data_IF_140746404123
#
_entry.id   IF_140746404123
#
_cell.length_a   1.000
_cell.length_b   1.000
_cell.length_c   1.000
_cell.angle_alpha   90.00
_cell.angle_beta   90.00
_cell.angle_gamma   90.00
#
_symmetry.space_group_name_H-M   'P 1'
#
loop_
_entity.id
_entity.type
_entity.pdbx_description
1 polymer ?
#
# COMPACT_ATOMS: atom_id res chain seq x y z
N UNK A 1 20.74 4.84 -5.72
CA UNK A 1 19.31 6.06 -5.90
C UNK A 1 18.81 5.77 -7.12
N UNK A 2 17.88 4.68 -7.02
CA UNK A 2 16.76 4.48 -8.25
C UNK A 2 15.75 5.16 -7.53
N UNK A 3 15.32 6.52 -7.78
CA UNK A 3 13.92 7.24 -7.64
C UNK A 3 13.25 6.40 -8.85
N UNK A 4 12.54 5.01 -8.19
CA UNK A 4 11.20 4.91 -8.80
C UNK A 4 10.30 6.11 -8.96
N UNK A 5 9.67 6.72 -10.14
CA UNK A 5 8.85 7.95 -9.62
C UNK A 5 7.91 7.30 -10.17
N UNK A 6 7.56 6.04 -9.29
CA UNK A 6 6.45 5.23 -9.31
C UNK A 6 4.92 6.22 -9.06
N UNK A 7 4.48 6.97 -9.84
CA UNK A 7 3.46 7.88 -9.78
C UNK A 7 1.97 7.38 -9.09
N UNK A 8 2.23 7.81 -7.71
CA UNK A 8 0.96 7.04 -7.33
C UNK A 8 0.35 7.59 -7.05
N UNK A 9 -0.98 8.60 -8.30
CA UNK A 9 -1.57 9.80 -8.53
C UNK A 9 -3.26 9.40 -8.11
N UNK A 10 -3.56 8.43 -7.64
CA UNK A 10 -4.77 7.82 -7.06
C UNK A 10 -5.06 8.70 -5.65
N UNK A 11 -4.79 9.44 -5.46
CA UNK A 11 -5.05 10.30 -3.99
C UNK A 11 -5.73 11.40 -4.50
N UNK A 12 -7.31 11.59 -4.15
CA UNK A 12 -7.82 12.87 -4.49
C UNK A 12 -7.95 14.40 -4.08
N UNK A 13 -6.84 14.38 -2.65
CA UNK A 13 -5.77 15.20 -1.93
C UNK A 13 -4.64 14.53 -1.32
N UNK A 14 -3.97 15.64 -0.99
CA UNK A 14 -3.04 15.48 -0.31
C UNK A 14 -2.23 14.16 0.17
N UNK A 15 -1.48 13.67 0.42
CA UNK A 15 -0.97 12.28 1.18
C UNK A 15 -0.59 12.81 2.49
N UNK A 16 -0.84 12.35 3.33
CA UNK A 16 -0.68 13.06 4.99
C UNK A 16 0.27 12.23 5.54
N UNK A 17 0.53 10.73 5.11
CA UNK A 17 1.30 9.49 5.75
C UNK A 17 1.22 8.44 4.58
N UNK A 18 2.32 7.73 4.75
CA UNK A 18 3.02 6.85 4.16
C UNK A 18 4.01 5.84 4.98
N UNK A 19 3.14 4.38 5.29
CA UNK A 19 3.83 3.22 5.98
C UNK A 19 4.40 2.01 4.74
N UNK A 20 5.32 1.33 5.04
CA UNK A 20 6.26 0.46 4.30
C UNK A 20 5.34 -1.03 5.04
N UNK A 21 5.22 -2.23 4.34
CA UNK A 21 4.74 -3.45 4.80
C UNK A 21 6.42 -3.76 5.18
N UNK A 22 6.27 -4.24 6.00
CA UNK A 22 7.40 -5.26 6.15
C UNK A 22 7.79 -6.48 5.65
N UNK A 23 8.98 -6.75 5.16
CA UNK A 23 9.01 -8.14 4.44
C UNK A 23 8.47 -9.13 4.75
N UNK A 24 8.27 -9.65 5.82
CA UNK A 24 7.29 -10.35 6.72
C UNK A 24 6.21 -10.78 6.51
N UNK A 25 5.20 -9.69 5.98
CA UNK A 25 4.16 -9.81 5.62
C UNK A 25 3.88 -9.90 4.29
N UNK A 26 5.05 -9.95 3.42
CA UNK A 26 4.98 -9.71 2.23
C UNK A 26 3.96 -11.37 1.48
N UNK A 27 4.26 -11.96 2.12
CA UNK A 27 3.43 -13.62 1.47
C UNK A 27 2.09 -13.62 2.05
N UNK A 28 1.50 -12.93 2.99
CA UNK A 28 0.46 -13.03 3.47
C UNK A 28 -0.32 -11.87 2.86
N UNK A 29 0.26 -10.64 2.53
CA UNK A 29 -0.40 -9.76 1.52
C UNK A 29 -0.77 -9.98 0.01
N UNK A 30 0.12 -10.82 -0.55
CA UNK A 30 0.34 -11.63 -2.14
C UNK A 30 -0.84 -12.62 -2.18
N UNK A 31 -0.91 -13.30 -1.01
CA UNK A 31 -2.03 -14.34 -1.17
C UNK A 31 -3.54 -13.50 -0.92
N UNK A 32 -3.61 -12.55 0.02
CA UNK A 32 -4.97 -11.87 0.62
C UNK A 32 -5.20 -10.59 -0.75
N UNK A 33 -4.40 -10.80 -1.86
CA UNK A 33 -4.40 -9.48 -2.63
C UNK A 33 -5.01 -10.18 -3.78
N UNK A 34 -4.60 -11.69 -3.65
CA UNK A 34 -4.97 -12.33 -5.14
C UNK A 34 -3.19 -11.96 -6.26
N UNK A 35 -2.44 -11.21 -5.94
CA UNK A 35 -1.51 -10.91 -6.76
C UNK A 35 -0.83 -12.27 -7.84
N UNK A 36 -1.59 -12.68 -8.44
CA UNK A 36 -1.21 -13.41 -9.04
C UNK A 36 -0.37 -13.51 -10.19
N UNK A 37 1.06 -13.30 -9.34
CA UNK A 37 2.30 -13.87 -10.17
C UNK A 37 2.85 -12.92 -11.92
N UNK A 38 4.03 -12.33 -11.52
CA UNK A 38 4.92 -12.93 -12.57
C UNK A 38 6.28 -12.14 -12.93
N UNK A 39 7.57 -11.99 -12.38
CA UNK A 39 8.50 -13.32 -13.21
C UNK A 39 9.67 -13.39 -12.40
N UNK A 40 9.71 -12.86 -10.97
CA UNK A 40 10.70 -13.25 -10.00
C UNK A 40 10.45 -13.53 -9.10
N UNK A 41 9.25 -14.35 -8.44
CA UNK A 41 9.30 -15.48 -7.49
C UNK A 41 9.15 -14.80 -6.35
N UNK A 42 8.92 -13.61 -5.83
CA UNK A 42 9.23 -12.93 -4.74
C UNK A 42 8.20 -11.83 -4.81
N UNK A 43 7.13 -11.62 -3.87
CA UNK A 43 6.23 -11.10 -3.15
C UNK A 43 7.03 -9.15 -3.20
N UNK A 44 6.19 -8.78 -3.79
CA UNK A 44 6.56 -7.13 -4.02
C UNK A 44 6.60 -6.31 -2.74
N UNK A 45 6.93 -5.46 -2.66
CA UNK A 45 7.57 -4.35 -1.89
C UNK A 45 6.10 -3.73 -1.32
N UNK A 46 5.36 -3.65 -0.55
CA UNK A 46 3.75 -3.04 -0.56
C UNK A 46 3.88 -1.44 0.52
N UNK A 47 3.57 -0.37 0.21
CA UNK A 47 2.90 0.34 0.57
C UNK A 47 1.38 0.82 1.35
N UNK A 48 1.34 1.47 2.38
CA UNK A 48 0.13 2.27 2.67
C UNK A 48 0.29 3.94 2.50
N UNK A 49 -0.65 4.30 1.84
CA UNK A 49 -0.66 6.08 1.77
C UNK A 49 -2.18 6.05 2.92
N UNK A 50 -2.25 7.15 3.35
CA UNK A 50 -3.10 7.99 4.36
C UNK A 50 -3.72 9.49 3.56
N UNK A 51 -4.40 9.91 3.29
CA UNK A 51 -4.83 11.26 2.42
C UNK A 51 -5.80 11.81 3.33
N UNK A 52 -5.95 13.24 2.76
CA UNK A 52 -7.45 14.15 3.30
C UNK A 52 -8.35 13.73 2.83
N UNK A 53 -8.46 13.09 1.71
CA UNK A 53 -9.48 12.16 0.96
C UNK A 53 -10.26 11.16 2.17
N UNK A 54 -9.42 11.16 2.82
CA UNK A 54 -10.10 10.17 3.92
C UNK A 54 -10.36 8.63 3.62
N UNK A 55 -9.26 8.44 2.86
CA UNK A 55 -8.79 7.17 2.44
C UNK A 55 -7.57 6.47 2.87
N UNK A 56 -7.53 5.43 3.08
CA UNK A 56 -6.17 4.38 2.84
C UNK A 56 -5.91 3.95 1.53
N UNK A 57 -5.04 4.02 0.86
CA UNK A 57 -5.01 3.21 -0.33
C UNK A 57 -3.61 2.20 0.29
N UNK A 58 -3.72 1.08 -0.27
CA UNK A 58 -2.84 -0.35 -0.62
C UNK A 58 -2.26 -0.34 -2.12
N UNK A 59 -1.14 -0.28 -1.94
CA UNK A 59 -0.20 -0.38 -3.42
C UNK A 59 0.88 -1.69 -3.09
N UNK A 60 0.60 -2.08 -4.57
CA UNK A 60 1.86 -2.66 -5.10
C UNK A 60 2.97 -1.77 -5.45
N UNK A 61 4.16 -2.01 -4.91
CA UNK A 61 5.34 -0.67 -5.40
C UNK A 61 6.36 -1.74 -7.15
N UNK A 62 6.20 -3.09 -6.95
CA UNK A 62 6.61 -3.72 -8.57
C UNK A 62 5.69 -3.05 -8.83
N UNK A 63 4.31 -3.14 -9.30
CA UNK A 63 3.45 -3.10 -10.31
C UNK A 63 2.69 -1.67 -10.53
N UNK A 64 3.04 -1.06 -9.26
CA UNK A 64 2.40 0.31 -9.76
C UNK A 64 1.25 0.39 -9.42
N UNK A 65 0.64 -0.89 -8.96
CA UNK A 65 -0.86 -0.68 -8.80
C UNK A 65 -1.59 -0.71 -7.63
N UNK A 66 -2.73 0.47 -7.56
CA UNK A 66 -3.51 0.16 -5.92
C UNK A 66 -4.17 -0.88 -6.06
N UNK A 67 -3.37 -1.84 -4.95
CA UNK A 67 -4.71 -3.07 -4.52
C UNK A 67 -6.09 -3.17 -3.65
N UNK A 68 -5.98 -2.37 -2.66
CA UNK A 68 -7.10 -2.05 -2.09
C UNK A 68 -7.15 -0.37 -1.71
N UNK A 69 -8.37 0.31 -1.80
CA UNK A 69 -8.90 1.59 -1.17
C UNK A 69 -9.65 1.32 -0.53
N UNK A 70 -9.20 1.52 0.98
CA UNK A 70 -9.74 1.56 2.66
C UNK A 70 -10.98 2.66 2.67
N UNK A 71 -12.00 2.66 3.05
CA UNK A 71 -13.25 3.74 2.84
C UNK A 71 -13.64 3.35 3.94
N UNK A 72 -14.12 4.62 4.60
CA UNK A 72 -15.09 4.57 6.07
C UNK A 72 -14.20 5.39 7.07
N UNK A 73 -13.04 6.58 7.01
CA UNK A 73 -13.26 7.70 8.02
C UNK A 73 -13.69 8.65 7.78
N UNK A 74 -14.32 9.29 8.86
CA UNK A 74 -15.04 10.48 8.38
C UNK A 74 -14.36 11.79 8.18
N UNK A 75 -12.81 11.69 8.77
CA UNK A 75 -11.91 12.79 8.67
C UNK A 75 -10.75 12.51 7.76
N UNK A 76 -9.82 13.54 8.28
CA UNK A 76 -8.50 13.12 7.43
C UNK A 76 -7.60 12.20 8.01
N UNK A 77 -6.88 11.30 7.38
CA UNK A 77 -6.14 10.11 7.74
C UNK A 77 -4.74 11.04 7.90
N UNK A 78 -4.49 11.19 9.47
CA UNK A 78 -3.20 11.68 9.87
C UNK A 78 -1.97 10.54 10.08
N UNK A 79 -2.33 8.92 10.21
CA UNK A 79 -1.06 7.60 10.35
C UNK A 79 -2.00 6.53 10.05
N UNK A 80 -1.38 5.51 9.39
CA UNK A 80 -1.00 4.31 9.27
C UNK A 80 0.18 3.54 9.59
N UNK A 81 -0.17 2.33 9.65
CA UNK A 81 0.21 1.32 10.14
C UNK A 81 0.22 0.13 9.79
N UNK A 82 1.60 -0.76 9.06
CA UNK A 82 1.24 -1.91 9.11
C UNK A 82 1.30 -2.99 10.49
N UNK A 83 0.19 -3.47 10.86
CA UNK A 83 0.72 -4.62 11.67
C UNK A 83 1.50 -5.90 11.57
N UNK A 84 2.65 -5.90 11.87
CA UNK A 84 3.25 -6.84 11.78
C UNK A 84 2.88 -8.46 12.66
N UNK A 85 2.06 -8.42 12.96
CA UNK A 85 1.36 -9.59 14.31
C UNK A 85 0.57 -10.33 13.50
N UNK A 86 0.74 -11.73 13.68
CA UNK A 86 -0.32 -12.53 12.98
C UNK A 86 -1.53 -12.19 13.87
N UNK A 87 -2.75 -11.98 13.30
CA UNK A 87 -4.07 -12.73 13.51
C UNK A 87 -4.93 -11.37 14.07
#
# INVERSE_FOLDING_TARGET
YLELELDLREHEHVVECISWAPESSYSSISEATGSETKKSGKPGPFLLSGSRDKTIKMWDVSTGMCLMTLVGHDNWVRGVLFHSGGK
#
